data_IF_273732154910
#
_entry.id   IF_273732154910
#
_cell.length_a   1.000
_cell.length_b   1.000
_cell.length_c   1.000
_cell.angle_alpha   90.00
_cell.angle_beta   90.00
_cell.angle_gamma   90.00
#
_symmetry.space_group_name_H-M   'P 1'
#
loop_
_entity.id
_entity.type
_entity.pdbx_description
1 polymer ?
#
# COMPACT_ATOMS: atom_id res chain seq x y z
N UNK A 1 27.22 -41.95 -22.45
CA UNK A 1 25.51 -42.46 -22.32
C UNK A 1 25.21 -41.21 -23.07
N UNK A 2 24.48 -41.83 -24.39
CA UNK A 2 23.34 -40.53 -24.84
C UNK A 2 22.30 -40.35 -24.23
N UNK A 3 22.13 -39.24 -23.82
CA UNK A 3 21.24 -38.77 -23.64
C UNK A 3 19.64 -39.11 -24.05
N UNK A 4 18.44 -38.87 -22.97
CA UNK A 4 17.64 -39.37 -23.87
C UNK A 4 16.86 -37.84 -24.27
N UNK A 5 16.11 -37.71 -25.77
CA UNK A 5 15.69 -36.72 -26.71
C UNK A 5 14.25 -37.52 -26.70
N UNK A 6 13.75 -36.47 -26.17
CA UNK A 6 12.18 -37.23 -25.86
C UNK A 6 11.31 -36.05 -26.80
N UNK A 7 10.75 -36.97 -28.12
CA UNK A 7 10.71 -36.63 -29.58
C UNK A 7 9.47 -35.68 -29.94
N UNK A 8 8.85 -35.42 -29.24
CA UNK A 8 7.52 -34.70 -28.78
C UNK A 8 7.43 -33.31 -27.99
N UNK A 9 6.82 -32.48 -28.39
CA UNK A 9 6.66 -31.08 -27.17
C UNK A 9 6.07 -31.67 -25.91
N UNK A 10 6.87 -31.75 -25.10
CA UNK A 10 6.54 -31.54 -23.52
C UNK A 10 4.74 -30.42 -23.50
N UNK A 11 3.71 -30.69 -23.80
CA UNK A 11 2.77 -30.30 -23.57
C UNK A 11 2.03 -31.36 -22.63
N UNK A 12 1.94 -30.57 -21.06
CA UNK A 12 1.47 -31.62 -19.86
C UNK A 12 0.54 -30.62 -19.50
N UNK A 13 -0.97 -29.89 -20.08
CA UNK A 13 -1.56 -29.25 -19.49
C UNK A 13 -2.09 -29.99 -17.76
N UNK A 14 -1.50 -31.10 -17.08
CA UNK A 14 -1.65 -30.85 -15.64
C UNK A 14 -0.77 -30.86 -15.08
N UNK A 15 0.92 -30.27 -15.35
CA UNK A 15 1.20 -29.67 -14.68
C UNK A 15 1.18 -27.87 -14.81
N UNK A 16 1.16 -27.78 -13.21
CA UNK A 16 0.77 -26.22 -13.09
C UNK A 16 1.13 -25.26 -14.24
N UNK A 17 0.46 -24.62 -14.42
CA UNK A 17 0.86 -23.51 -15.30
C UNK A 17 1.39 -22.71 -13.93
N UNK A 18 2.93 -22.08 -14.03
CA UNK A 18 3.09 -21.53 -13.27
C UNK A 18 2.52 -20.33 -12.67
N UNK A 19 2.23 -20.61 -11.56
CA UNK A 19 0.94 -19.61 -11.08
C UNK A 19 1.89 -17.94 -10.88
N UNK A 20 1.06 -16.95 -11.91
CA UNK A 20 2.04 -15.38 -11.68
C UNK A 20 1.91 -15.06 -9.79
N UNK A 21 2.84 -14.50 -10.17
CA UNK A 21 3.06 -13.89 -8.63
C UNK A 21 1.41 -12.87 -8.31
N UNK A 22 1.41 -12.01 -9.15
CA UNK A 22 -0.69 -12.30 -8.98
C UNK A 22 -1.30 -12.72 -8.71
N UNK A 23 -1.34 -13.70 -9.24
CA UNK A 23 -2.33 -15.00 -8.66
C UNK A 23 -2.24 -15.60 -7.10
N UNK A 24 -0.91 -15.76 -7.17
CA UNK A 24 -0.78 -16.05 -5.54
C UNK A 24 -1.18 -15.22 -4.53
N UNK A 25 -0.56 -13.93 -4.77
CA UNK A 25 -1.63 -12.87 -4.23
C UNK A 25 -3.11 -12.37 -3.94
N UNK A 26 -3.98 -12.66 -5.13
CA UNK A 26 -4.93 -12.86 -5.09
C UNK A 26 -5.49 -13.82 -4.66
N UNK A 27 -4.86 -15.12 -4.23
CA UNK A 27 -5.51 -16.61 -3.65
C UNK A 27 -4.79 -16.68 -1.94
N UNK A 28 -4.09 -15.40 -1.65
CA UNK A 28 -3.47 -15.39 0.12
C UNK A 28 -4.41 -15.23 0.81
N UNK A 29 -5.00 -15.53 2.14
CA UNK A 29 -5.86 -15.81 2.63
C UNK A 29 -5.60 -14.31 3.38
N UNK A 30 -4.41 -14.33 3.85
CA UNK A 30 -3.56 -12.72 4.51
C UNK A 30 -4.30 -11.39 3.69
N UNK A 31 -4.30 -11.44 2.31
CA UNK A 31 -5.02 -9.62 1.62
C UNK A 31 -6.32 -9.91 2.30
N UNK A 32 -6.81 -9.12 1.97
CA UNK A 32 -8.35 -8.60 2.60
C UNK A 32 -8.53 -7.72 1.14
N UNK A 33 -7.62 -6.94 0.88
CA UNK A 33 -8.49 -6.19 -0.11
C UNK A 33 -6.30 -6.19 -0.88
N UNK A 34 -7.06 -5.69 -2.22
CA UNK A 34 -5.53 -5.18 -2.93
C UNK A 34 -6.13 -4.42 -4.18
N UNK A 35 -5.65 -2.82 -3.75
CA UNK A 35 -5.94 -1.99 -4.85
C UNK A 35 -5.35 -1.40 -5.43
N UNK A 36 -5.17 -1.77 -7.18
CA UNK A 36 -4.17 -1.37 -8.03
C UNK A 36 -4.58 -0.33 -9.13
N UNK A 37 -3.08 0.63 -9.16
CA UNK A 37 -3.43 1.86 -10.26
C UNK A 37 -2.71 1.40 -11.55
N UNK A 38 -3.84 0.80 -12.26
CA UNK A 38 -4.27 -0.35 -13.37
C UNK A 38 -5.73 0.21 -13.93
N UNK A 39 -5.11 0.67 -15.34
CA UNK A 39 -6.35 0.82 -16.35
C UNK A 39 -7.49 -0.34 -16.01
N UNK A 40 -7.51 -1.50 -15.60
CA UNK A 40 -8.12 -2.82 -15.74
C UNK A 40 -8.66 -2.74 -14.34
N UNK A 41 -8.06 -2.19 -13.31
CA UNK A 41 -8.39 -2.37 -12.06
C UNK A 41 -9.10 -1.01 -11.46
N UNK A 42 -9.44 0.32 -12.06
CA UNK A 42 -10.25 1.22 -11.59
C UNK A 42 -11.08 1.51 -12.52
N UNK A 43 -11.83 2.82 -11.64
CA UNK A 43 -13.05 2.82 -12.68
C UNK A 43 -12.58 4.34 -13.21
N UNK A 44 -12.55 4.96 -14.63
CA UNK A 44 -12.05 6.07 -14.60
C UNK A 44 -13.23 7.19 -15.48
N UNK A 45 -13.16 8.32 -15.11
CA UNK A 45 -13.67 9.46 -15.67
C UNK A 45 -12.88 10.84 -16.21
N UNK A 46 -12.99 10.16 -17.15
CA UNK A 46 -11.43 10.86 -17.98
C UNK A 46 -9.96 9.83 -17.74
N UNK A 47 -9.11 11.21 -17.31
CA UNK A 47 -8.07 10.49 -16.39
C UNK A 47 -8.04 10.30 -15.51
N UNK A 48 -9.07 10.91 -14.28
CA UNK A 48 -9.44 10.80 -12.72
C UNK A 48 -9.90 9.37 -12.49
N UNK A 49 -8.74 9.22 -11.84
CA UNK A 49 -9.96 7.53 -10.98
C UNK A 49 -10.88 7.92 -10.12
N UNK A 50 -12.58 8.02 -10.97
CA UNK A 50 -13.30 7.77 -9.74
C UNK A 50 -13.27 6.46 -8.59
N UNK A 51 -12.65 5.68 -8.77
CA UNK A 51 -12.67 4.23 -8.10
C UNK A 51 -11.39 3.66 -8.15
N UNK A 52 -11.05 3.02 -7.53
CA UNK A 52 -10.06 1.53 -7.40
C UNK A 52 -10.93 0.20 -7.31
N UNK A 53 -11.25 -0.33 -7.95
CA UNK A 53 -11.74 -1.41 -7.72
C UNK A 53 -11.05 -2.74 -7.02
N UNK A 54 -11.58 -3.23 -6.15
CA UNK A 54 -10.77 -4.25 -5.32
C UNK A 54 -10.26 -5.86 -6.33
N UNK A 55 -9.09 -5.88 -6.35
CA UNK A 55 -8.88 -6.91 -7.11
C UNK A 55 -8.70 -8.19 -7.18
N UNK A 56 -9.07 -8.79 -5.39
CA UNK A 56 -9.74 -9.94 -4.68
C UNK A 56 -11.02 -9.76 -5.61
N UNK A 57 -11.80 -8.96 -6.36
CA UNK A 57 -13.23 -8.67 -6.39
C UNK A 57 -14.47 -9.20 -4.96
N UNK A 58 -13.85 -8.43 -4.23
CA UNK A 58 -14.87 -8.00 -3.24
C UNK A 58 -15.59 -6.66 -3.92
N UNK A 59 -16.69 -6.28 -2.86
CA UNK A 59 -17.26 -4.79 -3.61
C UNK A 59 -16.30 -3.84 -2.95
N UNK A 60 -15.55 -4.09 -2.27
CA UNK A 60 -14.56 -2.57 -1.02
C UNK A 60 -14.55 -1.82 -2.47
N UNK A 61 -14.60 -0.68 -2.53
CA UNK A 61 -13.27 0.28 -3.38
C UNK A 61 -12.69 1.41 -2.24
N UNK A 62 -11.84 2.18 -2.49
CA UNK A 62 -11.22 3.30 -2.63
C UNK A 62 -12.03 4.31 -3.72
N UNK A 63 -13.22 5.08 -3.54
CA UNK A 63 -13.60 5.81 -4.06
C UNK A 63 -13.01 7.44 -3.92
N UNK A 64 -13.02 7.83 -4.95
CA UNK A 64 -12.89 9.74 -4.84
C UNK A 64 -13.74 10.46 -3.98
N UNK A 65 -13.24 11.34 -3.24
CA UNK A 65 -13.59 12.34 -2.27
C UNK A 65 -14.85 12.72 -2.75
N UNK A 66 -14.44 13.75 -4.06
CA UNK A 66 -15.94 14.31 -5.06
C UNK A 66 -15.00 14.48 -6.39
N UNK A 67 -15.62 14.50 -7.18
CA UNK A 67 -15.54 15.06 -8.74
C UNK A 67 -14.16 15.73 -8.67
N UNK A 68 -14.05 16.60 -8.46
CA UNK A 68 -12.42 17.35 -8.50
C UNK A 68 -11.19 16.72 -7.94
N UNK A 69 -11.15 15.92 -6.78
CA UNK A 69 -10.87 16.06 -6.07
C UNK A 69 -9.84 14.51 -5.99
N UNK A 70 -9.76 13.98 -6.71
CA UNK A 70 -9.76 12.26 -7.15
C UNK A 70 -8.05 12.09 -7.96
N UNK A 71 -7.74 11.42 -7.22
CA UNK A 71 -6.16 11.00 -8.56
C UNK A 71 -6.05 10.94 -9.44
N UNK A 72 -5.10 11.31 -10.12
CA UNK A 72 -5.03 10.84 -11.93
C UNK A 72 -4.30 9.80 -12.13
N UNK A 73 -4.88 8.75 -13.11
CA UNK A 73 -3.57 7.50 -13.63
C UNK A 73 -2.87 7.94 -14.33
N UNK A 74 -1.52 7.75 -14.36
CA UNK A 74 -1.15 8.47 -14.83
C UNK A 74 0.11 6.61 -15.45
N UNK A 75 0.46 6.77 -16.72
CA UNK A 75 1.14 5.62 -17.57
C UNK A 75 2.87 5.69 -17.14
N UNK A 76 3.55 4.96 -16.86
CA UNK A 76 4.78 5.10 -16.61
C UNK A 76 5.16 5.74 -14.85
N UNK A 77 4.54 5.94 -14.30
CA UNK A 77 4.87 6.60 -12.72
C UNK A 77 6.18 5.68 -12.21
N UNK A 78 5.80 4.45 -12.77
CA UNK A 78 7.06 3.06 -11.83
C UNK A 78 7.23 2.49 -12.97
N UNK A 79 8.47 3.16 -13.84
CA UNK A 79 8.84 2.55 -14.99
C UNK A 79 7.72 2.30 -16.17
N UNK A 80 7.78 1.02 -16.50
CA UNK A 80 6.29 0.07 -17.23
C UNK A 80 5.00 0.28 -16.75
N UNK A 81 5.08 0.64 -15.23
CA UNK A 81 3.64 0.83 -14.42
C UNK A 81 3.23 1.82 -14.42
N UNK A 82 2.20 2.18 -14.64
CA UNK A 82 1.21 3.16 -13.76
C UNK A 82 1.10 3.45 -12.21
N UNK A 83 0.44 4.30 -12.01
CA UNK A 83 0.42 4.70 -10.78
C UNK A 83 -0.47 5.71 -10.86
N UNK A 84 -1.20 6.20 -9.18
CA UNK A 84 -2.28 7.16 -9.36
C UNK A 84 -1.34 8.50 -8.67
N UNK A 85 -1.63 9.61 -9.54
CA UNK A 85 -1.00 10.74 -9.04
C UNK A 85 -1.83 11.22 -8.23
N UNK A 86 -1.64 11.59 -6.86
CA UNK A 86 -2.52 12.54 -6.03
C UNK A 86 -1.39 13.75 -5.72
N UNK A 87 -2.32 15.03 -6.40
CA UNK A 87 -1.78 16.21 -5.73
C UNK A 87 -2.52 17.06 -4.84
N UNK A 88 -1.44 17.57 -3.88
CA UNK A 88 -1.50 18.14 -2.71
C UNK A 88 -3.03 19.67 -3.16
N UNK A 89 -2.82 20.13 -4.20
CA UNK A 89 -2.94 21.67 -4.45
C UNK A 89 -4.35 20.75 -5.08
N UNK A 90 -4.87 19.42 -5.60
CA UNK A 90 -6.28 19.48 -6.09
C UNK A 90 -6.58 18.45 -4.84
N UNK A 91 -6.05 18.72 -3.63
CA UNK A 91 -6.54 18.36 -2.19
C UNK A 91 -7.43 16.55 -2.47
N UNK A 92 -6.57 16.09 -3.38
CA UNK A 92 -6.98 14.57 -3.59
C UNK A 92 -6.71 13.65 -2.63
N UNK A 93 -7.96 12.91 -2.68
CA UNK A 93 -8.14 11.57 -1.87
C UNK A 93 -9.02 10.64 -2.46
N UNK A 94 -9.03 9.36 -1.68
CA UNK A 94 -9.71 8.26 -1.56
C UNK A 94 -10.50 7.68 -0.89
N UNK A 95 -11.86 7.65 -0.53
CA UNK A 95 -11.68 6.67 0.63
C UNK A 95 -12.89 5.79 1.14
N UNK A 96 -12.22 4.76 1.75
CA UNK A 96 -12.63 3.32 1.42
C UNK A 96 -14.37 3.40 1.75
N UNK A 97 -14.83 2.40 0.79
CA UNK A 97 -16.39 1.85 1.01
C UNK A 97 -16.14 0.77 0.78
N UNK A 98 -16.57 -0.67 1.81
CA UNK A 98 -16.47 -1.73 1.79
C UNK A 98 -16.26 -2.47 3.40
N UNK A 99 -16.41 -3.82 3.46
CA UNK A 99 -16.09 -4.57 4.52
C UNK A 99 -14.89 -3.70 4.95
N UNK A 100 -14.41 -2.68 6.19
CA UNK A 100 -13.31 -2.62 6.72
C UNK A 100 -12.85 -3.36 7.49
N UNK A 101 -11.14 -3.15 7.46
CA UNK A 101 -9.90 -4.05 8.33
C UNK A 101 -10.41 -3.63 9.56
N UNK A 102 -10.35 -4.93 10.66
CA UNK A 102 -10.03 -4.25 12.04
C UNK A 102 -8.77 -3.89 12.23
N UNK A 103 -8.81 -2.94 13.07
CA UNK A 103 -7.34 -2.69 13.35
C UNK A 103 -7.15 -2.84 14.33
N UNK A 104 -8.16 -3.14 15.29
CA UNK A 104 -7.58 -3.88 16.84
C UNK A 104 -7.06 -5.11 16.92
N UNK A 105 -7.18 -5.91 15.38
CA UNK A 105 -6.49 -7.26 15.07
C UNK A 105 -5.24 -7.04 14.93
N UNK A 106 -4.07 -8.15 14.58
CA UNK A 106 -2.86 -7.80 13.92
C UNK A 106 -3.20 -8.09 12.56
N UNK A 107 -2.73 -6.40 12.15
CA UNK A 107 -2.97 -6.41 10.61
C UNK A 107 -1.63 -5.79 9.87
N UNK A 108 -1.36 -5.16 8.56
CA UNK A 108 -0.40 -4.65 7.64
C UNK A 108 -1.30 -3.87 6.56
N UNK A 109 -0.31 -2.60 6.15
CA UNK A 109 -1.09 -2.23 5.46
C UNK A 109 0.50 -2.67 4.51
N UNK A 110 0.51 -2.74 2.90
CA UNK A 110 1.78 -2.23 2.00
C UNK A 110 1.54 -2.16 0.66
N UNK A 111 2.46 -1.59 -0.22
CA UNK A 111 2.73 -0.84 -1.26
C UNK A 111 3.50 -0.19 -1.85
N UNK A 112 3.64 0.19 -3.30
CA UNK A 112 4.75 1.27 -3.78
C UNK A 112 4.06 2.78 -3.74
N UNK A 113 5.16 3.30 -3.30
CA UNK A 113 4.51 5.08 -3.57
C UNK A 113 6.13 5.94 -3.94
N UNK A 114 5.53 7.42 -4.47
CA UNK A 114 6.65 8.27 -4.67
C UNK A 114 6.32 8.96 -4.04
N UNK A 115 7.11 9.73 -3.33
CA UNK A 115 6.67 11.62 -2.97
C UNK A 115 7.68 12.34 -3.94
N UNK A 116 6.58 13.16 -4.62
CA UNK A 116 7.21 13.94 -5.52
C UNK A 116 7.63 15.58 -4.85
N UNK A 117 6.91 16.13 -3.89
CA UNK A 117 6.87 17.38 -2.86
C UNK A 117 7.05 16.75 -1.85
N UNK A 118 7.47 18.36 -0.58
CA UNK A 118 7.46 17.74 0.69
C UNK A 118 7.40 19.62 0.88
N UNK A 119 6.34 20.51 0.66
CA UNK A 119 5.94 21.48 1.24
C UNK A 119 5.28 21.18 2.82
N UNK A 120 4.53 21.09 2.75
CA UNK A 120 3.97 20.44 3.92
C UNK A 120 3.59 19.29 4.36
N UNK A 121 3.93 18.67 5.56
CA UNK A 121 3.45 17.24 6.09
C UNK A 121 2.00 16.83 5.51
N UNK A 122 2.33 15.69 4.86
CA UNK A 122 1.29 14.90 3.90
C UNK A 122 1.29 13.76 4.99
N UNK A 123 0.16 12.66 4.18
CA UNK A 123 -0.52 11.44 4.80
C UNK A 123 -0.46 10.71 3.78
N UNK A 124 0.14 9.38 2.90
CA UNK A 124 0.05 8.60 2.15
C UNK A 124 -1.21 7.81 2.67
N UNK A 125 -1.12 7.32 3.53
CA UNK A 125 -3.11 6.98 3.60
C UNK A 125 -3.45 6.69 5.93
N UNK A 126 -4.37 6.03 5.88
CA UNK A 126 -4.69 5.15 7.14
C UNK A 126 -5.96 6.02 7.82
N UNK A 127 -6.51 5.60 9.05
CA UNK A 127 -7.60 6.30 9.75
C UNK A 127 -6.95 7.13 10.46
N UNK A 128 -8.39 8.12 11.03
CA UNK A 128 -8.14 9.49 11.85
C UNK A 128 -8.88 9.66 12.00
N UNK A 129 -9.40 10.23 13.88
CA UNK A 129 -9.85 10.85 14.61
C UNK A 129 -9.54 11.90 15.06
N UNK A 130 -7.97 11.49 15.71
CA UNK A 130 -7.32 12.94 16.75
C UNK A 130 -5.98 12.46 16.85
N UNK A 131 -5.35 12.74 16.94
CA UNK A 131 -3.66 12.90 17.69
C UNK A 131 -3.63 11.85 18.78
N UNK A 132 -4.64 11.42 19.22
CA UNK A 132 -4.47 10.02 20.28
C UNK A 132 -5.27 8.60 19.46
N UNK A 133 -5.99 8.85 18.35
CA UNK A 133 -6.89 7.82 18.12
C UNK A 133 -6.47 7.79 16.45
N UNK A 134 -5.21 7.28 15.93
CA UNK A 134 -5.51 6.76 14.52
C UNK A 134 -4.49 6.02 14.55
N UNK A 135 -4.46 5.47 13.14
CA UNK A 135 -3.67 4.66 12.41
C UNK A 135 -3.03 5.21 11.06
N UNK A 136 -1.89 6.03 10.84
CA UNK A 136 -1.40 6.78 10.39
C UNK A 136 -0.16 6.30 9.30
N UNK A 137 0.22 6.77 8.09
CA UNK A 137 1.43 6.15 7.38
C UNK A 137 1.49 8.01 6.41
N UNK A 138 2.59 8.68 6.90
CA UNK A 138 2.72 9.81 6.91
C UNK A 138 3.72 10.60 7.02
N UNK A 139 4.61 11.52 6.21
CA UNK A 139 5.62 12.34 6.46
C UNK A 139 5.69 13.60 7.04
N UNK A 140 6.36 14.25 7.89
CA UNK A 140 6.59 15.59 8.10
C UNK A 140 7.54 16.92 7.58
N UNK A 141 7.47 17.79 7.84
CA UNK A 141 8.24 19.00 7.20
C UNK A 141 9.01 19.28 8.64
N UNK A 142 8.79 18.76 9.76
CA UNK A 142 8.87 19.67 11.55
C UNK A 142 9.09 18.67 11.85
N UNK A 143 10.05 18.66 13.14
CA UNK A 143 10.49 18.15 14.28
C UNK A 143 11.85 17.49 14.02
N UNK A 144 11.96 16.47 15.00
CA UNK A 144 13.12 15.44 14.40
C UNK A 144 12.88 14.16 13.92
N UNK A 145 11.82 14.54 12.88
CA UNK A 145 11.34 13.17 12.54
C UNK A 145 11.06 14.16 9.94
N UNK A 146 11.59 15.44 10.43
CA UNK A 146 11.30 15.56 9.11
C UNK A 146 11.77 15.34 7.94
N UNK A 147 10.90 15.06 6.90
CA UNK A 147 11.48 14.37 5.85
C UNK A 147 11.46 12.38 5.26
N UNK A 148 11.44 11.85 6.92
CA UNK A 148 11.20 10.33 7.22
C UNK A 148 9.69 9.94 7.32
N UNK A 149 9.45 8.78 6.51
CA UNK A 149 8.41 8.03 6.75
C UNK A 149 8.01 7.62 7.61
N UNK A 150 7.15 7.68 8.50
CA UNK A 150 6.44 7.27 10.03
C UNK A 150 5.23 6.61 9.77
N UNK A 151 5.19 5.57 11.13
CA UNK A 151 3.70 5.14 10.85
C UNK A 151 3.23 5.09 12.52
N UNK A 152 2.28 6.34 12.22
CA UNK A 152 1.88 6.25 13.77
C UNK A 152 0.29 5.84 14.12
N UNK A 153 0.75 5.20 15.56
CA UNK A 153 -1.01 4.50 15.92
C UNK A 153 -0.85 5.06 17.52
N UNK A 154 -2.02 5.63 17.83
CA UNK A 154 -2.55 6.11 18.82
C UNK A 154 -1.36 7.36 19.31
N UNK A 155 -0.53 7.31 20.08
CA UNK A 155 0.38 8.21 20.16
C UNK A 155 2.17 7.57 20.42
N UNK A 156 1.88 6.24 19.43
CA UNK A 156 2.93 5.82 19.19
C UNK A 156 3.55 5.52 18.19
N UNK A 157 4.87 6.23 17.71
CA UNK A 157 5.36 6.42 16.05
C UNK A 157 6.87 5.86 16.03
N UNK A 158 6.48 5.07 14.90
CA UNK A 158 7.45 4.13 14.13
C UNK A 158 8.54 4.64 13.36
N UNK A 159 9.64 5.40 13.11
CA UNK A 159 10.19 6.18 12.31
C UNK A 159 11.18 5.29 11.51
N UNK A 160 10.46 5.20 10.26
CA UNK A 160 11.44 4.52 8.32
C UNK A 160 12.63 6.03 8.39
N UNK A 161 13.02 5.51 7.52
CA UNK A 161 14.26 6.37 6.75
C UNK A 161 13.52 8.03 6.35
N UNK A 162 14.41 8.54 5.98
CA UNK A 162 14.00 9.63 5.44
C UNK A 162 14.28 9.54 3.54
N UNK A 163 12.70 9.79 3.46
CA UNK A 163 12.28 9.68 1.40
C UNK A 163 12.97 10.53 0.79
N UNK A 164 13.91 9.80 -0.13
CA UNK A 164 14.01 10.72 -1.25
C UNK A 164 12.95 11.41 -2.27
N UNK A 165 12.78 12.48 -3.03
CA UNK A 165 11.60 13.16 -3.73
C UNK A 165 12.05 12.60 -5.09
N UNK A 166 10.85 12.13 -5.44
CA UNK A 166 10.39 11.22 -7.20
C UNK A 166 11.18 9.87 -6.93
N UNK A 167 12.01 9.51 -5.79
CA UNK A 167 11.84 8.28 -5.76
C UNK A 167 11.14 7.18 -5.57
N UNK A 168 10.87 5.56 -6.08
CA UNK A 168 9.81 4.33 -5.80
C UNK A 168 10.42 4.36 -4.72
N UNK A 169 9.56 3.81 -3.56
CA UNK A 169 9.84 3.10 -2.56
C UNK A 169 8.82 2.28 -2.10
N UNK A 170 9.03 1.07 -1.70
CA UNK A 170 8.09 -0.41 -1.15
C UNK A 170 8.15 0.02 0.33
N UNK A 171 6.94 -0.22 0.60
CA UNK A 171 6.78 0.12 2.22
C UNK A 171 5.79 -1.46 2.57
N UNK A 172 5.99 -2.06 3.65
CA UNK A 172 4.98 -2.42 4.98
C UNK A 172 4.75 -2.06 6.38
N UNK A 173 3.45 -1.77 6.38
CA UNK A 173 3.43 -0.91 8.12
C UNK A 173 1.92 -1.70 8.85
N UNK A 174 2.28 -2.06 9.91
CA UNK A 174 1.40 -2.34 10.39
C UNK A 174 1.01 -2.62 11.97
N UNK A 175 0.52 -3.11 12.78
CA UNK A 175 0.19 -3.83 14.13
C UNK A 175 0.56 -5.22 14.44
N UNK A 176 1.22 -5.90 15.14
CA UNK A 176 1.09 -6.96 15.48
C UNK A 176 0.55 -7.61 16.68
N UNK A 177 -0.31 -6.88 17.55
CA UNK A 177 -0.89 -7.21 18.55
C UNK A 177 0.20 -6.56 19.92
N UNK A 178 1.38 -6.24 19.53
CA UNK A 178 2.44 -5.34 20.86
C UNK A 178 2.92 -4.43 20.21
N UNK A 179 3.25 -4.30 18.99
CA UNK A 179 4.20 -3.08 18.82
C UNK A 179 3.18 -3.10 17.00
N UNK A 180 3.97 -1.71 16.79
CA UNK A 180 3.43 -0.96 15.32
C UNK A 180 5.02 -1.45 14.62
N UNK A 181 5.09 -2.09 13.63
CA UNK A 181 6.43 -1.99 12.86
C UNK A 181 5.92 -1.01 11.40
N UNK A 182 7.18 -0.65 10.40
CA UNK A 182 7.46 0.08 9.64
C UNK A 182 8.75 -0.73 8.82
N UNK A 183 8.30 -1.36 7.68
CA UNK A 183 9.42 -2.12 6.63
C UNK A 183 9.49 -0.73 5.52
N UNK A 184 10.53 -0.56 4.80
CA UNK A 184 10.74 0.48 4.32
C UNK A 184 12.49 -0.15 3.41
N UNK A 185 11.80 -0.14 2.07
CA UNK A 185 13.37 -0.67 1.45
C UNK A 185 14.53 -1.45 2.02
N UNK A 186 13.75 -2.93 2.64
CA UNK A 186 14.28 -3.67 3.12
C UNK A 186 14.72 -3.46 4.53
N UNK A 187 14.74 -2.10 5.51
CA UNK A 187 14.97 -1.67 6.61
C UNK A 187 13.36 -1.39 7.49
N UNK A 188 13.53 -2.28 8.67
CA UNK A 188 12.94 -2.32 9.52
C UNK A 188 12.91 -1.95 11.11
N UNK A 189 11.66 -1.13 11.28
CA UNK A 189 11.86 -0.43 12.77
C UNK A 189 10.64 -1.04 13.56
N UNK A 190 10.08 -0.80 14.93
CA UNK A 190 9.25 -1.33 15.63
C UNK A 190 9.49 -0.67 16.67
N UNK A 191 8.54 -0.11 17.70
CA UNK A 191 7.98 0.04 18.82
C UNK A 191 6.59 -0.40 19.29
N UNK A 192 6.93 -0.38 20.56
CA UNK A 192 5.62 -0.62 21.17
C UNK A 192 4.33 0.16 20.83
N UNK A 193 3.12 -0.33 20.79
CA UNK A 193 2.16 0.25 20.24
C UNK A 193 1.83 1.20 21.79
N UNK A 194 0.95 2.41 21.45
CA UNK A 194 0.54 3.18 22.55
C UNK A 194 -0.84 3.76 22.07
N UNK A 195 -1.85 4.18 22.66
CA UNK A 195 -3.09 4.43 22.52
C UNK A 195 -4.12 3.57 21.55
N UNK A 196 -5.16 3.91 20.43
CA UNK A 196 -6.07 2.83 19.66
C UNK A 196 -6.10 3.68 18.79
N UNK A 197 -6.35 2.37 17.01
CA UNK A 197 -6.59 3.19 15.65
C UNK A 197 -7.82 4.01 15.83
N UNK A 198 -7.77 5.03 14.66
CA UNK A 198 -9.51 5.19 14.59
C UNK A 198 -10.55 4.16 13.52
N UNK A 199 -11.47 4.20 14.15
CA UNK A 199 -13.13 3.75 13.54
C UNK A 199 -13.26 4.36 12.27
N UNK A 200 -12.92 5.56 11.74
CA UNK A 200 -13.20 6.09 10.93
C UNK A 200 -12.95 5.83 9.68
N UNK A 201 -13.28 5.90 8.33
CA UNK A 201 -13.06 5.45 6.92
C UNK A 201 -11.33 5.24 6.75
N UNK A 202 -10.95 4.11 6.12
CA UNK A 202 -9.71 4.28 5.73
C UNK A 202 -9.15 5.42 4.75
N UNK A 203 -8.68 5.95 4.13
CA UNK A 203 -8.26 6.84 3.23
C UNK A 203 -6.55 6.45 2.81
N UNK A 204 -6.51 7.19 1.13
CA UNK A 204 -5.53 6.98 0.55
C UNK A 204 -5.61 8.50 -0.30
N UNK A 205 -3.74 9.30 -0.08
CA UNK A 205 -3.82 10.50 -0.65
C UNK A 205 -4.44 11.51 0.49
N UNK A 206 -5.05 11.22 1.62
CA UNK A 206 -4.89 12.01 2.90
C UNK A 206 -5.75 10.96 3.90
N UNK A 207 -6.21 12.05 4.89
CA UNK A 207 -6.90 11.89 6.31
C UNK A 207 -8.25 11.91 5.71
N UNK A 208 -9.12 11.03 6.08
CA UNK A 208 -10.68 11.34 6.24
C UNK A 208 -11.54 12.80 5.76
N UNK A 209 -10.65 13.61 6.66
CA UNK A 209 -11.25 14.83 6.97
C UNK A 209 -9.98 15.87 7.05
N UNK A 210 -8.48 15.22 6.98
CA UNK A 210 -7.43 16.32 6.87
C UNK A 210 -7.30 17.36 5.62
N UNK A 211 -6.58 18.32 5.61
CA UNK A 211 -6.16 18.99 5.17
C UNK A 211 -4.57 18.61 4.57
N UNK A 212 -4.14 17.60 4.72
CA UNK A 212 -2.60 17.14 4.57
C UNK A 212 -2.63 16.07 3.72
N UNK A 213 -2.19 16.55 2.28
CA UNK A 213 -2.65 15.74 0.94
C UNK A 213 -1.39 15.19 1.08
N UNK A 214 -1.09 13.98 0.37
CA UNK A 214 0.19 13.72 -0.56
C UNK A 214 0.02 13.85 -1.56
N UNK A 215 1.61 14.02 -2.03
CA UNK A 215 1.53 15.08 -3.66
C UNK A 215 2.95 13.66 -3.91
N UNK A 216 1.81 12.88 -4.85
CA UNK A 216 3.26 11.88 -5.16
C UNK A 216 1.87 10.82 -5.77
N UNK A 217 2.81 9.49 -6.44
CA UNK A 217 2.57 8.29 -6.95
C UNK A 217 2.35 7.25 -6.51
N UNK A 218 1.37 6.53 -6.20
CA UNK A 218 0.93 4.91 -5.43
C UNK A 218 0.84 4.51 -6.30
N UNK A 219 0.69 2.83 -6.08
CA UNK A 219 0.34 1.83 -6.73
C UNK A 219 0.43 0.61 -5.88
N UNK A 220 -0.39 -0.71 -6.51
CA UNK A 220 -0.33 -1.88 -5.76
C UNK A 220 -0.62 -1.81 -3.76
N UNK A 221 -1.79 -1.13 -3.76
CA UNK A 221 -1.71 -0.90 -1.65
C UNK A 221 -2.62 -2.29 -1.71
N UNK A 222 -2.17 -3.00 -0.62
CA UNK A 222 -2.50 -3.81 0.05
C UNK A 222 -3.28 -3.84 1.46
N UNK A 223 -4.40 -3.98 1.81
CA UNK A 223 -5.09 -4.44 2.83
C UNK A 223 -5.21 -5.93 3.49
N UNK A 224 -3.74 -5.83 4.94
CA UNK A 224 -3.76 -7.10 5.50
C UNK A 224 -4.30 -7.31 6.13
N UNK A 225 -5.22 -8.73 6.89
CA UNK A 225 -5.31 -9.46 7.86
C UNK A 225 -4.12 -9.70 9.36
N UNK A 226 -3.19 -9.97 8.47
CA UNK A 226 -2.49 -10.54 9.07
C UNK A 226 -0.99 -9.36 9.44
N UNK A 227 0.05 -9.36 10.66
CA UNK A 227 0.88 -8.75 10.50
C UNK A 227 2.28 -9.11 10.09
N UNK A 228 2.88 -8.55 9.36
CA UNK A 228 3.86 -9.28 8.24
C UNK A 228 4.95 -9.67 9.14
N UNK A 229 5.68 -8.47 10.13
CA UNK A 229 6.74 -9.22 10.49
C UNK A 229 6.37 -10.42 12.00
N UNK A 230 5.39 -10.82 11.66
CA UNK A 230 5.29 -11.97 12.70
C UNK A 230 4.96 -13.40 11.85
N UNK A 231 5.25 -14.73 12.25
CA UNK A 231 5.19 -16.24 11.41
C UNK A 231 4.06 -16.01 11.25
N UNK A 232 2.70 -15.44 11.32
CA UNK A 232 1.51 -15.90 10.85
C UNK A 232 1.99 -14.52 8.97
N UNK A 233 2.47 -13.87 9.54
CA UNK A 233 2.47 -13.07 8.13
C UNK A 233 3.73 -13.26 7.30
N UNK A 234 4.75 -14.38 7.73
CA UNK A 234 5.89 -14.55 6.93
C UNK A 234 5.55 -14.92 6.07
N UNK A 235 5.11 -15.67 5.14
CA UNK A 235 4.28 -16.03 4.05
C UNK A 235 4.15 -14.79 3.45
N UNK A 236 3.36 -14.33 3.26
CA UNK A 236 2.96 -13.30 2.98
C UNK A 236 4.10 -12.20 2.57
N UNK A 237 4.93 -11.81 3.36
CA UNK A 237 5.97 -11.17 3.58
C UNK A 237 7.18 -11.24 2.35
N UNK A 238 6.92 -12.70 2.66
CA UNK A 238 7.91 -13.18 1.41
C UNK A 238 7.40 -13.26 0.23
N UNK A 239 5.67 -13.50 -0.77
CA UNK A 239 5.24 -13.06 -1.95
C UNK A 239 5.44 -11.81 -2.28
N UNK A 240 5.23 -10.82 -1.01
CA UNK A 240 5.07 -9.39 -1.44
C UNK A 240 6.40 -9.14 -1.96
N UNK A 241 7.56 -9.54 -0.92
CA UNK A 241 8.62 -9.29 -1.28
C UNK A 241 9.60 -9.82 -2.39
N UNK A 242 9.01 -10.48 -3.02
CA UNK A 242 9.38 -11.50 -4.41
C UNK A 242 8.42 -10.53 -5.59
N UNK A 243 7.52 -9.84 -5.44
CA UNK A 243 6.17 -9.11 -6.05
C UNK A 243 7.19 -7.36 -6.43
N UNK A 244 7.33 -7.23 -5.21
CA UNK A 244 7.86 -5.65 -5.44
C UNK A 244 9.48 -5.79 -6.25
N UNK A 245 10.13 -6.66 -6.26
CA UNK A 245 11.65 -6.79 -6.42
C UNK A 245 11.12 -7.35 -8.12
N UNK A 246 10.16 -8.15 -8.67
CA UNK A 246 10.14 -8.54 -10.23
C UNK A 246 8.73 -7.52 -10.43
N UNK A 247 8.47 -6.81 -10.34
CA UNK A 247 7.50 -5.86 -10.67
C UNK A 247 8.30 -4.46 -10.68
N UNK A 248 9.17 -4.35 -9.74
CA UNK A 248 9.15 -2.78 -9.49
C UNK A 248 10.63 -2.66 -9.43
N UNK A 249 11.56 -3.76 -9.01
CA UNK A 249 12.83 -4.00 -8.35
C UNK A 249 13.37 -3.17 -7.09
N UNK A 250 12.38 -3.10 -6.62
CA UNK A 250 12.08 -2.98 -4.87
C UNK A 250 12.20 -3.89 -3.93
N UNK A 251 12.96 -3.81 -3.20
CA UNK A 251 13.03 -4.70 -1.97
C UNK A 251 12.25 -3.95 -1.02
N UNK A 252 11.40 -5.35 0.07
CA UNK A 252 11.00 -5.12 1.34
C UNK A 252 11.89 -5.27 2.13
#
# INVERSE_FOLDING_TARGET
MPGIVVAQNFKNNALPAGESLASALIADSGIKNWFQADANSVTLSGNDIASFNDRKGTASKLTRADAANGATLVSNAFGPYSGARFNAVESDRSLFNGDALDLTQPFSWSGVATLRSLSASSNLCGTFTSSSVRAILNVSVSGSNAGKLTFQVGTATCVGPTLDLNTPFAFVCGYDGTNIFLRVNGVMASVAAAGSPSSSAFALGALPGGSQFWDGDVSDLFLCIVAMNTSAGASLLTKLTAFYEDVYGLTL
#
